data_IF_635891718348
#
_entry.id   IF_635891718348
#
_cell.length_a   1.000
_cell.length_b   1.000
_cell.length_c   1.000
_cell.angle_alpha   90.00
_cell.angle_beta   90.00
_cell.angle_gamma   90.00
#
_symmetry.space_group_name_H-M   'P 1'
#
loop_
_entity.id
_entity.type
_entity.pdbx_description
1 polymer ?
#
# COMPACT_ATOMS: atom_id res chain seq x y z
N UNK A 1 -17.91 4.28 -3.98
CA UNK A 1 -16.86 4.07 -5.28
C UNK A 1 -16.01 3.19 -4.13
N UNK A 2 -16.44 1.63 -4.90
CA UNK A 2 -15.15 0.91 -4.32
C UNK A 2 -13.37 0.79 -4.92
N UNK A 3 -12.45 1.11 -5.03
CA UNK A 3 -11.66 1.23 -5.13
C UNK A 3 -11.10 -0.44 -5.55
N UNK A 4 -10.49 -0.72 -7.04
CA UNK A 4 -10.74 -2.21 -7.28
C UNK A 4 -9.65 -2.17 -8.21
N UNK A 5 -8.30 -3.13 -8.02
CA UNK A 5 -6.91 -3.91 -9.55
C UNK A 5 -8.21 -4.64 -10.13
N UNK A 6 -8.86 -4.27 -11.79
CA UNK A 6 -9.09 -5.22 -12.04
C UNK A 6 -8.47 -6.43 -12.83
N UNK A 7 -7.11 -6.23 -12.59
CA UNK A 7 -6.07 -6.95 -12.34
C UNK A 7 -5.80 -8.08 -11.63
N UNK A 8 -6.37 -7.38 -9.95
CA UNK A 8 -6.30 -8.63 -8.97
C UNK A 8 -6.96 -9.81 -9.31
N UNK A 9 -8.05 -10.11 -10.12
CA UNK A 9 -8.47 -11.48 -9.91
C UNK A 9 -7.58 -12.66 -11.09
N UNK A 10 -6.55 -11.43 -11.80
CA UNK A 10 -5.53 -12.90 -12.35
C UNK A 10 -4.33 -12.81 -11.85
N UNK A 11 -3.82 -11.98 -11.23
CA UNK A 11 -2.90 -12.28 -10.13
C UNK A 11 -2.87 -12.57 -9.41
N UNK A 12 -3.74 -13.23 -8.56
CA UNK A 12 -4.21 -13.25 -7.50
C UNK A 12 -3.98 -15.24 -6.95
N UNK A 13 -3.88 -15.97 -8.02
CA UNK A 13 -3.55 -17.48 -7.68
C UNK A 13 -2.05 -17.38 -7.84
N UNK A 14 -0.92 -16.20 -8.48
CA UNK A 14 0.64 -16.38 -8.97
C UNK A 14 0.70 -15.86 -7.82
N UNK A 15 0.35 -14.84 -7.23
CA UNK A 15 1.05 -14.01 -6.49
C UNK A 15 0.82 -13.27 -4.79
N UNK A 16 0.64 -14.81 -4.21
CA UNK A 16 0.28 -14.81 -2.75
C UNK A 16 0.73 -13.90 -1.55
N UNK A 17 1.93 -13.32 -1.97
CA UNK A 17 2.80 -12.61 -1.33
C UNK A 17 1.83 -11.34 -1.44
N UNK A 18 1.46 -10.85 -2.32
CA UNK A 18 0.61 -9.78 -2.59
C UNK A 18 -0.29 -9.32 -1.78
N UNK A 19 -1.19 -10.45 -1.35
CA UNK A 19 -2.10 -10.59 -0.85
C UNK A 19 -1.72 -10.33 0.50
N UNK A 20 -0.97 -11.24 0.77
CA UNK A 20 -0.54 -11.00 2.60
C UNK A 20 0.25 -9.81 2.63
N UNK A 21 0.42 -9.24 2.35
CA UNK A 21 1.05 -7.16 2.00
C UNK A 21 -0.17 -6.71 2.27
N UNK A 22 -0.71 -7.08 1.75
CA UNK A 22 -2.08 -6.21 1.79
C UNK A 22 -2.83 -6.34 3.09
N UNK A 23 -2.90 -7.64 3.94
CA UNK A 23 -3.45 -7.99 4.57
C UNK A 23 -2.79 -6.95 6.05
N UNK A 24 -1.20 -7.38 6.02
CA UNK A 24 -0.12 -6.67 6.74
C UNK A 24 -0.60 -5.58 7.07
N UNK A 25 -0.32 -4.74 5.78
CA UNK A 25 -0.80 -3.22 6.13
C UNK A 25 -2.11 -2.87 6.77
N UNK A 26 -2.99 -3.55 5.99
CA UNK A 26 -4.42 -3.36 6.97
C UNK A 26 -4.37 -3.68 8.67
N UNK A 27 -3.86 -4.84 8.62
CA UNK A 27 -3.82 -4.87 10.31
C UNK A 27 -2.73 -4.10 10.90
N UNK A 28 -1.99 -3.25 10.56
CA UNK A 28 -1.09 -2.28 10.46
C UNK A 28 -1.73 -0.96 10.56
N UNK A 29 -2.99 -0.70 10.27
CA UNK A 29 -3.86 0.21 10.42
C UNK A 29 -4.26 1.11 9.37
N UNK A 30 -4.11 0.35 7.92
CA UNK A 30 -4.03 1.28 6.43
C UNK A 30 -5.30 0.94 6.66
N UNK A 31 -6.51 2.01 6.36
CA UNK A 31 -7.89 2.25 5.54
C UNK A 31 -8.05 1.03 4.98
N UNK A 32 -6.84 0.85 3.50
CA UNK A 32 -7.16 0.32 2.60
C UNK A 32 -5.75 0.06 2.25
N UNK A 33 -5.38 -1.70 1.68
CA UNK A 33 -4.43 -1.54 0.98
C UNK A 33 -4.67 -2.15 -0.30
N UNK A 34 -3.90 -1.80 -1.67
CA UNK A 34 -4.22 -2.62 -2.82
C UNK A 34 -2.59 -2.66 -3.67
N UNK A 35 -2.84 -3.65 -4.48
CA UNK A 35 -1.99 -3.66 -5.61
C UNK A 35 -1.81 -2.41 -6.74
N UNK A 36 -1.24 -1.45 -6.78
CA UNK A 36 -0.48 -0.36 -7.70
C UNK A 36 -0.17 -1.41 -8.84
N UNK A 37 -1.31 -0.94 -10.29
CA UNK A 37 -0.94 -1.66 -11.85
C UNK A 37 -0.65 -3.00 -11.74
N UNK A 38 0.08 -3.14 -12.25
CA UNK A 38 0.82 -4.56 -12.81
C UNK A 38 1.09 -5.57 -11.84
N UNK A 39 1.47 -4.83 -10.55
CA UNK A 39 2.47 -5.24 -9.91
C UNK A 39 3.85 -5.30 -10.00
N UNK A 40 4.36 -5.95 -8.78
CA UNK A 40 3.58 -6.51 -7.46
C UNK A 40 3.88 -5.29 -6.37
N UNK A 41 3.85 -4.33 -6.76
CA UNK A 41 3.45 -2.96 -5.33
C UNK A 41 2.49 -2.99 -5.10
N UNK A 42 2.36 -2.75 -3.65
CA UNK A 42 1.07 -2.77 -2.90
C UNK A 42 1.30 -1.19 -2.15
N UNK A 43 0.21 -0.73 -2.04
CA UNK A 43 0.11 0.61 -1.05
C UNK A 43 -0.54 0.66 -0.52
N UNK A 44 -0.78 1.28 0.94
CA UNK A 44 -1.34 0.78 1.96
C UNK A 44 -2.17 2.41 2.46
N UNK A 45 -3.06 2.90 2.20
CA UNK A 45 -3.14 4.35 2.21
C UNK A 45 -3.81 4.42 4.15
N UNK A 46 -2.80 5.53 5.02
CA UNK A 46 -3.00 5.62 6.56
C UNK A 46 -3.79 7.13 6.90
N UNK A 47 -4.57 7.34 7.61
CA UNK A 47 -4.94 8.75 7.89
C UNK A 47 -4.61 8.87 9.32
N UNK A 48 -3.83 8.09 9.84
CA UNK A 48 -2.89 8.90 10.88
C UNK A 48 -1.62 8.76 10.70
N UNK A 49 -0.18 9.52 10.36
CA UNK A 49 0.89 9.47 10.36
C UNK A 49 1.56 8.85 11.30
N UNK A 50 0.96 8.31 12.38
CA UNK A 50 1.67 7.65 13.66
C UNK A 50 1.65 6.27 12.91
N UNK A 51 0.35 5.64 13.04
CA UNK A 51 0.33 4.51 12.53
C UNK A 51 1.54 4.14 10.92
N UNK A 52 1.67 5.05 10.18
CA UNK A 52 1.66 4.97 8.68
C UNK A 52 3.78 4.63 9.12
N UNK A 53 4.01 5.93 10.28
CA UNK A 53 5.77 5.39 10.38
C UNK A 53 5.57 4.11 11.16
N UNK A 54 5.10 4.03 11.72
CA UNK A 54 5.39 2.81 12.72
C UNK A 54 5.00 1.29 11.91
N UNK A 55 3.88 1.38 10.49
CA UNK A 55 4.00 0.47 9.46
C UNK A 55 5.16 0.43 8.79
N UNK A 56 5.60 1.38 8.35
CA UNK A 56 7.16 1.65 7.83
C UNK A 56 8.29 0.72 8.67
N UNK A 57 8.55 1.04 10.05
CA UNK A 57 9.09 -0.16 10.75
C UNK A 57 9.22 -1.14 10.64
N UNK A 58 7.50 -1.84 10.78
CA UNK A 58 7.82 -3.22 10.74
C UNK A 58 7.70 -3.76 9.83
N UNK A 59 7.51 -2.92 8.48
CA UNK A 59 7.39 -3.62 7.33
C UNK A 59 8.65 -3.82 6.52
N UNK A 60 9.62 -3.02 7.20
CA UNK A 60 10.94 -2.94 7.20
C UNK A 60 11.90 -3.98 7.31
N UNK A 61 11.48 -4.13 8.90
CA UNK A 61 11.81 -5.41 9.92
C UNK A 61 11.32 -6.76 9.38
N UNK A 62 9.78 -7.14 8.61
CA UNK A 62 9.87 -7.61 8.55
C UNK A 62 9.85 -8.31 6.84
N UNK A 63 10.75 -7.55 6.02
CA UNK A 63 10.80 -7.41 4.50
C UNK A 63 11.45 -8.66 3.95
N UNK A 64 12.48 -9.46 4.89
CA UNK A 64 12.56 -11.09 4.24
C UNK A 64 11.68 -11.83 4.43
N UNK A 65 10.74 -12.02 4.88
CA UNK A 65 9.94 -13.26 5.16
C UNK A 65 8.59 -12.64 4.18
N UNK A 66 8.19 -11.15 3.90
CA UNK A 66 7.28 -10.71 2.57
C UNK A 66 8.20 -10.38 1.73
N UNK A 67 9.13 -10.87 1.55
CA UNK A 67 9.80 -11.14 0.43
C UNK A 67 9.82 -9.23 -0.51
N UNK A 68 9.74 -8.42 0.68
CA UNK A 68 9.76 -6.66 0.55
C UNK A 68 11.28 -6.63 -0.13
N UNK A 69 11.58 -5.75 -1.71
CA UNK A 69 13.08 -5.22 -1.39
C UNK A 69 13.17 -3.98 -0.91
N UNK A 70 11.88 -3.45 -0.80
CA UNK A 70 12.00 -1.54 -0.46
C UNK A 70 10.64 -1.19 0.02
N UNK A 71 10.60 -0.31 1.30
CA UNK A 71 9.44 0.55 1.43
C UNK A 71 9.61 1.68 1.62
N UNK A 72 8.53 2.24 1.36
CA UNK A 72 8.74 3.61 1.38
C UNK A 72 7.21 4.36 1.90
N UNK A 73 7.56 5.60 2.71
CA UNK A 73 6.11 6.29 3.46
C UNK A 73 6.56 7.24 2.32
N UNK A 74 5.10 7.82 1.73
CA UNK A 74 5.05 8.92 1.04
C UNK A 74 3.49 9.98 1.66
N UNK A 75 3.83 11.16 1.02
CA UNK A 75 2.36 11.90 1.54
C UNK A 75 1.43 12.29 -0.08
N UNK A 76 0.74 12.59 0.08
CA UNK A 76 -0.33 12.66 -0.99
C UNK A 76 0.21 13.90 -1.51
N UNK A 77 0.89 14.40 -2.73
CA UNK A 77 1.03 15.56 -3.20
C UNK A 77 -0.10 16.38 -3.65
N UNK A 78 -0.92 17.04 -3.24
CA UNK A 78 -1.84 17.72 -4.67
C UNK A 78 -1.41 19.49 -4.67
N UNK A 79 -1.00 19.42 -5.75
CA UNK A 79 -1.05 20.63 -6.78
C UNK A 79 -1.60 21.64 -6.03
N UNK A 80 -1.75 22.56 -5.50
CA UNK A 80 -2.21 23.43 -5.67
C UNK A 80 -2.78 24.20 -7.04
N UNK A 81 -3.80 23.36 -7.78
CA UNK A 81 -4.81 24.67 -9.36
C UNK A 81 -5.03 25.58 -8.20
N UNK A 82 -4.23 26.68 -8.08
CA UNK A 82 -5.21 28.20 -8.36
C UNK A 82 -6.27 28.37 -9.06
N UNK A 83 -6.98 28.23 -9.01
CA UNK A 83 -8.38 28.90 -9.70
C UNK A 83 -8.08 29.97 -9.19
N UNK A 84 -7.32 31.29 -9.76
CA UNK A 84 -7.86 32.65 -10.17
C UNK A 84 -9.13 32.73 -10.56
N UNK A 85 -10.03 33.27 -9.32
CA UNK A 85 -10.87 34.13 -10.20
C UNK A 85 -10.73 35.57 -9.93
#
# INVERSE_FOLDING_TARGET
>A
GSMGNTLECVTSPMHPEIHRLEERMETLGAARAMMSGSGPTVFGIFTDPEKAKAALEVLRAEAEPLQVKQVYLTEPYQPRTGRKN
#
